data_IF_969132461466
#
_entry.id   IF_969132461466
#
_cell.length_a   1.000
_cell.length_b   1.000
_cell.length_c   1.000
_cell.angle_alpha   90.00
_cell.angle_beta   90.00
_cell.angle_gamma   90.00
#
_symmetry.space_group_name_H-M   'P 1'
#
loop_
_entity.id
_entity.type
_entity.pdbx_description
1 polymer ?
#
# COMPACT_ATOMS: atom_id res chain seq x y z
N UNK A 1 -0.38 -1.49 -15.13
CA UNK A 1 -0.29 -0.23 -13.95
C UNK A 1 0.83 -0.85 -12.99
N UNK A 2 1.38 0.13 -13.12
CA UNK A 2 2.14 -0.06 -12.10
C UNK A 2 2.09 0.80 -10.62
N UNK A 3 2.09 0.32 -9.46
CA UNK A 3 1.37 0.77 -8.10
C UNK A 3 3.44 0.90 -7.22
N UNK A 4 3.41 2.49 -6.99
CA UNK A 4 4.75 3.03 -6.56
C UNK A 4 4.58 3.15 -4.73
N UNK A 5 5.54 2.70 -4.01
CA UNK A 5 5.09 2.78 -2.65
C UNK A 5 5.39 4.59 -2.62
N UNK A 6 4.56 4.48 -1.36
CA UNK A 6 4.96 6.29 -0.28
C UNK A 6 6.09 6.63 -1.09
N UNK A 7 6.50 7.89 -0.59
CA UNK A 7 8.14 8.69 -0.69
C UNK A 7 8.78 8.51 -1.76
N UNK A 8 8.51 7.68 -2.87
CA UNK A 8 8.80 7.75 -4.69
C UNK A 8 8.95 9.06 -5.32
N UNK A 9 7.80 10.16 -4.38
CA UNK A 9 7.85 11.47 -4.53
C UNK A 9 8.12 12.61 -3.50
N UNK A 10 9.37 12.98 -3.31
CA UNK A 10 9.53 13.48 -2.08
C UNK A 10 7.86 14.87 -2.21
N UNK A 11 7.75 15.25 -1.06
CA UNK A 11 6.56 15.91 -0.24
C UNK A 11 5.18 15.43 -0.30
N UNK A 12 5.39 14.20 -1.17
CA UNK A 12 3.86 13.45 -1.67
C UNK A 12 3.69 12.66 -0.11
N UNK A 13 2.75 12.68 0.41
CA UNK A 13 2.47 11.51 1.76
C UNK A 13 1.35 10.47 1.09
N UNK A 14 1.62 10.23 -0.66
CA UNK A 14 0.33 9.56 -1.12
C UNK A 14 1.06 8.52 -2.01
N UNK A 15 0.52 7.66 -2.11
CA UNK A 15 0.76 6.46 -3.05
C UNK A 15 0.73 7.12 -4.51
N UNK A 16 1.48 6.54 -5.49
CA UNK A 16 0.88 6.96 -6.91
C UNK A 16 1.14 5.77 -7.97
N UNK A 17 0.64 5.78 -8.85
CA UNK A 17 -0.20 4.84 -10.46
C UNK A 17 0.67 5.20 -11.24
N UNK A 18 1.32 4.74 -11.87
CA UNK A 18 1.49 4.47 -13.70
C UNK A 18 0.61 4.17 -14.28
N UNK A 19 -0.18 4.59 -15.34
CA UNK A 19 -1.09 3.81 -15.97
C UNK A 19 -0.32 3.53 -17.44
N UNK A 20 -0.51 2.90 -18.19
CA UNK A 20 0.03 2.22 -19.38
C UNK A 20 -1.20 1.93 -20.33
N UNK A 21 -1.52 2.96 -21.18
CA UNK A 21 -2.47 2.68 -21.85
C UNK A 21 -2.20 2.77 -23.52
N UNK A 22 -2.91 1.93 -24.70
CA UNK A 22 -2.70 2.36 -25.99
C UNK A 22 -4.34 3.12 -26.58
N UNK A 23 -3.91 3.99 -27.16
CA UNK A 23 -5.11 4.24 -28.07
C UNK A 23 -5.66 3.58 -28.95
N UNK A 24 -7.50 3.63 -28.61
CA UNK A 24 -8.24 3.21 -29.99
C UNK A 24 -7.91 1.65 -29.91
N UNK A 25 -7.55 1.19 -28.80
CA UNK A 25 -8.37 -0.41 -28.34
C UNK A 25 -8.65 -0.19 -27.18
N UNK A 26 -10.10 -1.31 -27.02
CA UNK A 26 -10.60 -1.30 -25.81
C UNK A 26 -9.51 -2.51 -25.05
N UNK A 27 -9.83 -1.82 -23.63
CA UNK A 27 -8.72 -2.72 -22.53
C UNK A 27 -9.69 -4.00 -22.32
N UNK A 28 -9.24 -5.03 -22.34
CA UNK A 28 -9.70 -6.45 -22.18
C UNK A 28 -9.29 -6.91 -20.49
N UNK A 29 -7.91 -6.48 -20.45
CA UNK A 29 -7.37 -6.77 -19.19
C UNK A 29 -6.26 -6.18 -18.78
N UNK A 30 -5.86 -5.70 -17.59
CA UNK A 30 -4.96 -5.09 -17.36
C UNK A 30 -4.08 -6.15 -16.00
N UNK A 31 -2.76 -5.83 -16.73
CA UNK A 31 -2.12 -6.35 -15.78
C UNK A 31 -1.47 -5.09 -14.58
N UNK A 32 -1.28 -5.85 -13.30
CA UNK A 32 -0.92 -4.88 -12.50
C UNK A 32 0.31 -5.76 -12.08
N UNK A 33 1.06 -4.42 -11.37
CA UNK A 33 2.64 -4.51 -10.74
C UNK A 33 2.38 -3.99 -9.78
N UNK A 34 2.44 -4.41 -8.48
CA UNK A 34 2.64 -3.66 -7.08
C UNK A 34 4.55 -3.62 -6.58
N UNK A 35 5.26 -2.85 -6.80
CA UNK A 35 6.54 -2.47 -6.13
C UNK A 35 6.78 -2.48 -4.85
N UNK A 36 6.95 -3.35 -4.52
CA UNK A 36 7.18 -3.76 -2.90
C UNK A 36 8.97 -4.03 -2.28
N UNK A 37 9.76 -2.77 -2.13
CA UNK A 37 10.60 -3.15 -1.44
C UNK A 37 10.90 -3.01 0.09
N UNK A 38 11.68 -3.74 0.58
CA UNK A 38 12.29 -4.05 1.91
C UNK A 38 12.79 -2.55 2.54
N UNK A 39 12.42 -1.09 2.16
CA UNK A 39 13.30 0.15 2.05
C UNK A 39 12.16 1.33 1.95
N UNK A 40 11.68 1.93 2.86
CA UNK A 40 11.55 3.40 2.75
C UNK A 40 12.32 4.21 1.76
N UNK A 41 11.33 5.04 1.01
CA UNK A 41 11.65 5.57 0.07
C UNK A 41 11.73 6.83 0.33
N UNK A 42 12.54 8.17 0.05
CA UNK A 42 12.70 9.41 0.21
C UNK A 42 13.97 9.99 -0.01
N UNK A 43 13.85 10.92 0.32
CA UNK A 43 15.42 12.07 -0.06
C UNK A 43 16.65 11.48 -0.25
N UNK A 44 16.75 10.92 0.62
CA UNK A 44 18.28 10.28 1.09
C UNK A 44 18.13 8.68 0.32
N UNK A 45 16.66 8.56 -0.07
CA UNK A 45 17.02 6.79 -0.12
C UNK A 45 15.96 7.36 -1.82
N UNK A 46 16.53 7.51 -2.44
CA UNK A 46 15.48 7.59 -4.18
C UNK A 46 15.09 5.95 -4.17
N UNK A 47 14.58 6.61 -5.53
CA UNK A 47 14.00 4.93 -6.33
C UNK A 47 14.95 5.01 -7.35
N UNK A 48 15.03 4.06 -7.77
CA UNK A 48 16.61 3.66 -8.76
C UNK A 48 16.12 2.89 -9.80
N UNK A 49 17.05 2.57 -10.94
CA UNK A 49 16.80 2.10 -11.60
C UNK A 49 16.64 0.18 -11.25
N UNK A 50 17.45 -0.06 -10.66
CA UNK A 50 17.40 -1.54 -9.83
C UNK A 50 16.37 -1.80 -9.34
N UNK A 51 15.40 -1.21 -8.73
CA UNK A 51 14.31 -1.26 -8.15
C UNK A 51 13.14 -1.59 -9.04
N UNK A 52 13.17 -1.06 -9.95
CA UNK A 52 12.78 -1.61 -11.05
C UNK A 52 12.91 -2.38 -12.34
N UNK A 53 13.61 -2.79 -12.56
CA UNK A 53 14.47 -4.11 -12.93
C UNK A 53 13.18 -5.41 -13.46
N UNK A 54 13.50 -6.04 -11.93
CA UNK A 54 12.30 -6.90 -12.49
C UNK A 54 10.93 -6.53 -12.96
N UNK A 55 10.47 -4.98 -12.64
CA UNK A 55 8.98 -4.61 -13.46
C UNK A 55 9.46 -4.18 -15.44
N UNK A 56 10.58 -4.01 -15.47
CA UNK A 56 10.91 -4.19 -17.04
C UNK A 56 11.10 -5.46 -18.07
N UNK A 57 11.37 -6.38 -17.04
CA UNK A 57 11.70 -7.58 -17.42
C UNK A 57 10.38 -8.08 -17.73
N UNK A 58 9.40 -8.64 -16.42
CA UNK A 58 8.26 -8.84 -16.63
C UNK A 58 7.01 -8.14 -17.25
N UNK A 59 6.81 -7.29 -17.82
CA UNK A 59 6.45 -6.00 -18.22
C UNK A 59 6.69 -5.99 -20.24
N UNK A 60 7.45 -6.45 -20.38
CA UNK A 60 7.71 -7.58 -21.73
C UNK A 60 6.62 -8.49 -22.30
N UNK A 61 6.49 -9.81 -20.94
CA UNK A 61 5.77 -10.64 -21.12
C UNK A 61 4.31 -10.83 -20.26
N UNK A 62 4.14 -9.31 -19.54
CA UNK A 62 3.06 -9.62 -18.61
C UNK A 62 3.29 -11.00 -17.91
N UNK A 63 3.86 -11.42 -17.47
CA UNK A 63 4.38 -12.59 -16.42
C UNK A 63 3.60 -12.15 -15.01
N UNK A 64 3.28 -13.25 -14.34
CA UNK A 64 2.45 -12.69 -12.68
C UNK A 64 3.74 -13.77 -12.07
N UNK A 65 3.95 -13.05 -10.85
CA UNK A 65 4.76 -13.08 -10.05
C UNK A 65 4.14 -12.40 -8.51
N UNK A 66 4.91 -12.64 -7.08
CA UNK A 66 4.22 -12.16 -6.00
C UNK A 66 4.37 -10.59 -5.92
N UNK A 67 4.74 -10.16 -6.97
CA UNK A 67 4.46 -8.76 -7.36
C UNK A 67 3.56 -7.96 -8.38
N UNK A 68 2.94 -9.12 -9.51
CA UNK A 68 2.62 -8.96 -10.62
C UNK A 68 0.87 -9.80 -10.94
N UNK A 69 0.04 -9.42 -11.52
CA UNK A 69 -1.20 -10.57 -11.79
C UNK A 69 -1.76 -9.93 -12.51
N UNK A 70 -3.00 -10.79 -13.14
CA UNK A 70 -3.68 -10.07 -14.41
C UNK A 70 -4.83 -10.14 -13.54
N UNK A 71 -5.86 -9.31 -13.95
CA UNK A 71 -7.35 -8.80 -13.64
C UNK A 71 -8.02 -8.28 -15.35
N UNK A 72 -9.13 -9.21 -15.57
CA UNK A 72 -9.93 -8.67 -16.64
C UNK A 72 -11.19 -7.73 -16.50
N UNK A 73 -11.07 -6.71 -17.20
CA UNK A 73 -12.17 -6.01 -17.28
C UNK A 73 -13.46 -6.07 -16.56
N UNK A 74 -13.96 -7.53 -16.84
CA UNK A 74 -15.29 -8.14 -16.26
C UNK A 74 -14.82 -8.23 -14.99
N UNK A 75 -14.05 -8.63 -14.36
CA UNK A 75 -13.95 -8.90 -12.96
C UNK A 75 -13.72 -7.37 -12.18
N UNK A 76 -13.38 -6.36 -12.45
CA UNK A 76 -13.92 -4.79 -12.26
C UNK A 76 -15.09 -4.39 -12.21
N UNK A 77 -15.44 -3.50 -10.67
CA UNK A 77 -16.99 -3.41 -10.61
C UNK A 77 -17.03 -2.58 -11.81
N UNK A 78 -18.43 -2.80 -12.61
CA UNK A 78 -18.47 -2.15 -13.84
C UNK A 78 -19.45 -0.64 -13.51
N UNK A 79 -19.63 -0.26 -12.43
CA UNK A 79 -20.12 0.68 -11.88
C UNK A 79 -19.12 2.19 -11.48
N UNK A 80 -17.85 1.57 -10.44
CA UNK A 80 -17.10 2.31 -10.15
C UNK A 80 -16.27 2.58 -10.80
N UNK A 81 -15.57 1.41 -11.66
CA UNK A 81 -14.06 1.04 -12.43
C UNK A 81 -13.08 1.26 -11.45
N UNK A 82 -12.99 0.97 -10.24
CA UNK A 82 -11.75 0.81 -9.39
C UNK A 82 -10.78 0.16 -9.82
N UNK A 83 -9.54 0.43 -10.06
CA UNK A 83 -8.55 0.01 -10.27
C UNK A 83 -7.34 0.04 -9.87
N UNK A 84 -7.65 0.21 -8.29
CA UNK A 84 -6.77 0.04 -6.87
C UNK A 84 -6.26 -0.96 -7.12
N UNK A 85 -4.70 -1.33 -6.92
CA UNK A 85 -4.18 -2.19 -6.74
C UNK A 85 -4.59 -2.69 -5.56
N UNK A 86 -5.14 -4.37 -5.92
CA UNK A 86 -5.40 -5.26 -4.93
C UNK A 86 -4.21 -6.57 -5.14
N UNK A 87 -3.43 -6.46 -4.36
CA UNK A 87 -2.56 -7.81 -4.71
C UNK A 87 -3.18 -8.99 -4.04
N UNK A 88 -3.77 -10.16 -4.56
CA UNK A 88 -4.42 -11.29 -3.94
C UNK A 88 -2.86 -12.24 -3.70
N UNK A 89 -1.54 -11.77 -4.28
CA UNK A 89 -0.19 -12.48 -3.90
C UNK A 89 0.19 -11.68 -2.67
N UNK A 90 -0.38 -10.78 -1.52
CA UNK A 90 0.04 -10.30 -0.77
C UNK A 90 -0.13 -11.54 0.32
N UNK A 91 1.12 -11.48 1.37
CA UNK A 91 1.13 -12.34 2.69
C UNK A 91 0.23 -11.99 3.68
N UNK A 92 -0.53 -12.97 4.07
CA UNK A 92 -1.97 -12.94 5.10
C UNK A 92 -1.32 -12.06 6.39
N UNK A 93 -2.04 -10.67 6.44
CA UNK A 93 -1.10 -9.85 7.53
C UNK A 93 -1.80 -10.61 8.45
N UNK A 94 -1.07 -10.93 9.58
CA UNK A 94 -1.85 -11.33 11.12
C UNK A 94 -3.16 -10.72 11.04
N UNK A 95 -4.33 -11.31 11.70
CA UNK A 95 -5.77 -10.72 12.21
C UNK A 95 -5.45 -9.64 13.27
N UNK A 96 -6.30 -8.63 12.84
CA UNK A 96 -5.96 -7.12 13.09
C UNK A 96 -6.90 -7.85 14.49
N UNK A 97 -6.29 -6.58 16.10
CA UNK A 97 -6.87 -7.01 17.08
C UNK A 97 -8.45 -7.19 17.33
N UNK A 98 -8.54 -7.43 18.48
CA UNK A 98 -9.97 -7.66 18.32
C UNK A 98 -10.66 -6.07 18.73
N UNK A 99 -11.59 -5.20 18.72
CA UNK A 99 -11.99 -4.29 19.13
C UNK A 99 -11.91 -3.98 20.28
N UNK A 100 -12.27 -5.28 20.94
CA UNK A 100 -12.30 -5.27 22.45
C UNK A 100 -11.43 -5.10 23.35
N UNK A 101 -10.54 -5.90 22.51
CA UNK A 101 -8.82 -5.56 23.06
C UNK A 101 -8.16 -4.20 23.07
N UNK A 102 -8.66 -3.91 22.06
CA UNK A 102 -8.25 -2.05 21.86
C UNK A 102 -8.84 -1.25 22.88
N UNK A 103 -9.92 -1.09 23.36
CA UNK A 103 -10.78 -0.28 23.98
C UNK A 103 -10.68 -0.90 25.69
N UNK A 104 -10.43 -1.87 26.14
CA UNK A 104 -9.15 -1.90 27.43
C UNK A 104 -8.14 -1.85 27.25
N UNK A 105 -7.36 -1.97 26.24
CA UNK A 105 -6.40 -1.26 26.52
C UNK A 105 -6.17 0.59 26.72
N UNK A 106 -6.65 0.98 25.88
CA UNK A 106 -7.30 2.38 26.00
C UNK A 106 -7.82 2.54 27.22
N UNK A 107 -8.51 2.18 27.56
CA UNK A 107 -9.05 2.51 29.34
C UNK A 107 -7.81 2.23 30.07
N UNK A 108 -7.48 1.47 30.45
CA UNK A 108 -5.99 1.33 30.89
C UNK A 108 -5.25 2.28 30.99
N UNK A 109 -4.48 2.55 29.66
CA UNK A 109 -3.63 3.83 29.42
C UNK A 109 -4.81 5.26 29.84
N UNK A 110 -5.97 5.27 29.52
CA UNK A 110 -6.49 6.75 30.33
C UNK A 110 -6.31 6.49 31.98
N UNK A 111 -6.40 5.44 32.03
CA UNK A 111 -6.31 5.38 34.14
C UNK A 111 -5.20 5.55 34.62
N UNK A 112 -4.04 5.22 33.85
CA UNK A 112 -2.50 5.53 33.99
C UNK A 112 -2.59 6.74 34.04
N UNK A 113 -2.62 7.57 32.84
CA UNK A 113 -2.36 8.94 32.38
C UNK A 113 -3.30 10.17 33.71
N UNK A 114 -4.61 9.80 33.94
CA UNK A 114 -5.29 10.21 35.19
C UNK A 114 -4.06 10.02 36.66
N UNK A 115 -3.76 9.36 36.83
CA UNK A 115 -3.00 9.03 37.90
C UNK A 115 -1.42 9.51 37.86
N UNK A 116 -1.02 10.04 36.99
CA UNK A 116 0.40 10.83 36.65
C UNK A 116 0.00 12.60 36.97
N UNK A 117 -1.37 12.44 36.12
CA UNK A 117 -1.96 14.01 36.17
C UNK A 117 -2.20 14.04 37.48
N UNK A 118 -2.19 13.31 38.63
CA UNK A 118 -3.44 13.64 39.89
C UNK A 118 -1.35 14.32 40.71
N UNK A 119 -0.36 12.79 40.11
CA UNK A 119 0.58 13.17 40.83
C UNK A 119 1.33 14.57 40.58
N UNK A 120 1.48 14.93 39.36
CA UNK A 120 2.00 16.27 38.75
C UNK A 120 1.25 17.02 39.54
N UNK A 121 -0.29 16.82 39.76
CA UNK A 121 -0.83 18.20 40.75
C UNK A 121 -0.71 18.63 42.07
N UNK A 122 -0.40 17.16 42.60
CA UNK A 122 0.00 17.14 43.82
C UNK A 122 1.86 18.02 44.31
N UNK A 123 2.21 17.89 43.42
CA UNK A 123 3.71 18.79 43.15
C UNK A 123 3.99 20.25 42.83
N UNK A 124 2.50 20.84 42.72
CA UNK A 124 2.47 22.95 42.48
C UNK A 124 1.21 22.74 43.74
#
# INVERSE_FOLDING_TARGET
>A
MLDLPGGTFTGAGVKTVVLFFEKGKATKETWFYQLNLDRNLGKTNPLNEQDLAEFVELQKTQAESENSWMVKISDIDQNTFDLSAKNPNAPIEPPLRHTQEILAEMKILDTESAEIIKVIKELI
#
